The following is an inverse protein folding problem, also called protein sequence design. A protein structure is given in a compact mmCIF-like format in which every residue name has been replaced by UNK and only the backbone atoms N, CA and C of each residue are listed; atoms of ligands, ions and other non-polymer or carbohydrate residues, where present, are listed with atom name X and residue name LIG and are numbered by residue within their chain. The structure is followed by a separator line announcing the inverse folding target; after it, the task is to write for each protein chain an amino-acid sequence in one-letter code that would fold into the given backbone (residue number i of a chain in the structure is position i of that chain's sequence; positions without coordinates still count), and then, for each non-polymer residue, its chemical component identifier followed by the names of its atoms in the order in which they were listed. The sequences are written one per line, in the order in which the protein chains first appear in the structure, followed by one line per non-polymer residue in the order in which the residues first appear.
data_IF_790944213970
#
_entry.id   IF_790944213970
#
_cell.length_a   1.000
_cell.length_b   1.000
_cell.length_c   1.000
_cell.angle_alpha   90.00
_cell.angle_beta   90.00
_cell.angle_gamma   90.00
#
_symmetry.space_group_name_H-M   'P 1'
#
loop_
_entity.id
_entity.type
_entity.pdbx_description
1 polymer ?
#
# COMPACT_ATOMS: atom_id res chain seq x y z
N UNK A 1 -7.86 10.13 12.24
CA UNK A 1 -8.48 8.42 11.96
C UNK A 1 -6.75 8.15 11.14
N UNK A 2 -6.05 7.33 12.05
CA UNK A 2 -4.34 7.14 11.34
C UNK A 2 -4.45 6.30 10.39
N UNK A 3 -5.68 5.61 9.82
CA UNK A 3 -5.60 5.18 8.22
C UNK A 3 -7.07 5.64 7.46
N UNK A 4 -6.51 6.14 6.40
CA UNK A 4 -7.72 6.87 5.61
C UNK A 4 -7.71 6.13 3.97
N UNK A 5 -8.83 6.15 3.39
CA UNK A 5 -8.88 5.58 1.86
C UNK A 5 -10.09 5.96 1.21
N UNK A 6 -9.70 6.17 -0.19
CA UNK A 6 -10.50 7.10 -1.25
C UNK A 6 -10.34 6.04 -2.40
N UNK A 7 -11.67 6.23 -3.41
CA UNK A 7 -11.39 5.44 -4.61
C UNK A 7 -11.72 6.67 -5.61
N UNK A 8 -10.53 6.74 -5.79
CA UNK A 8 -10.75 7.53 -7.31
C UNK A 8 -10.53 6.93 -8.85
N UNK A 9 -11.87 6.89 -9.15
CA UNK A 9 -12.04 5.91 -10.72
C UNK A 9 -11.31 4.41 -10.42
N UNK A 10 -10.31 4.12 -11.21
CA UNK A 10 -9.98 2.89 -10.74
C UNK A 10 -8.52 2.99 -9.80
N UNK A 11 -8.34 3.84 -9.27
CA UNK A 11 -8.02 3.78 -8.01
C UNK A 11 -8.03 3.73 -6.59
N UNK A 12 -7.62 2.79 -5.65
CA UNK A 12 -7.41 2.88 -4.38
C UNK A 12 -6.18 3.53 -3.57
N UNK A 13 -6.30 4.63 -2.81
CA UNK A 13 -5.60 5.73 -2.06
C UNK A 13 -5.91 4.96 -1.20
N UNK A 14 -4.76 4.66 -0.15
CA UNK A 14 -4.45 4.74 1.19
C UNK A 14 -3.51 5.65 1.55
N UNK A 15 -3.43 6.00 2.55
CA UNK A 15 -3.16 7.24 3.30
C UNK A 15 -2.51 6.62 4.77
N UNK A 16 -1.64 6.90 5.22
CA UNK A 16 -1.34 6.35 6.74
C UNK A 16 -0.41 7.33 7.46
N UNK A 17 -0.92 7.36 9.19
CA UNK A 17 -0.47 8.55 9.47
C UNK A 17 -0.26 7.97 11.16
N UNK A 18 0.98 8.54 11.91
CA UNK A 18 1.31 8.24 12.66
C UNK A 18 1.38 7.24 13.28
N UNK A 19 1.17 6.33 14.41
CA UNK A 19 1.31 4.84 14.95
C UNK A 19 0.47 3.92 14.35
N UNK A 20 -0.10 4.38 13.25
CA UNK A 20 -0.89 3.13 12.83
C UNK A 20 -0.76 1.73 13.04
N UNK A 21 -1.97 0.93 13.38
CA UNK A 21 -1.74 -0.32 13.74
C UNK A 21 -2.15 -1.46 12.60
N UNK A 22 -1.80 -2.54 12.34
CA UNK A 22 -2.33 -3.84 11.29
C UNK A 22 -3.84 -3.85 11.71
N UNK A 23 -4.29 -3.87 12.71
CA UNK A 23 -6.16 -4.02 12.51
C UNK A 23 -6.15 -3.14 12.10
N UNK A 24 -6.05 -1.52 12.28
CA UNK A 24 -6.33 -0.79 11.18
C UNK A 24 -6.40 -0.77 10.01
N UNK A 25 -5.22 -1.38 9.72
CA UNK A 25 -4.73 -1.38 8.14
C UNK A 25 -5.97 -2.79 7.68
N UNK A 26 -6.09 -3.79 8.27
CA UNK A 26 -6.69 -5.06 7.80
C UNK A 26 -8.40 -4.24 8.07
N UNK A 27 -8.55 -3.55 8.61
CA UNK A 27 -10.04 -2.89 9.09
C UNK A 27 -10.12 -2.25 7.57
N UNK A 28 -9.49 -1.09 7.37
CA UNK A 28 -9.43 -0.44 6.05
C UNK A 28 -10.04 -1.07 4.89
N UNK A 29 -9.08 -2.15 4.94
CA UNK A 29 -9.15 -3.16 3.52
C UNK A 29 -10.49 -3.98 3.80
N UNK A 30 -11.08 -4.37 4.74
CA UNK A 30 -12.44 -4.96 4.66
C UNK A 30 -13.17 -3.72 4.31
N UNK A 31 -12.95 -2.70 4.66
CA UNK A 31 -14.16 -1.41 4.27
C UNK A 31 -14.30 -0.88 3.03
N UNK A 32 -12.85 -1.00 2.35
CA UNK A 32 -12.90 -1.45 0.80
C UNK A 32 -13.39 -1.90 -0.19
N UNK A 33 -13.19 -3.54 0.40
CA UNK A 33 -13.90 -4.49 -0.48
C UNK A 33 -15.46 -4.33 -0.56
N UNK A 34 -16.10 -3.82 0.81
CA UNK A 34 -17.51 -4.17 1.01
C UNK A 34 -17.79 -2.47 0.53
N UNK A 35 -17.20 -1.56 -0.10
CA UNK A 35 -17.51 -0.62 -0.62
C UNK A 35 -18.31 -0.81 -2.14
N UNK A 36 -19.55 -0.09 -2.44
CA UNK A 36 -20.02 0.17 -3.46
C UNK A 36 -19.18 0.32 -4.51
N UNK A 37 -18.15 1.13 -4.77
CA UNK A 37 -17.35 2.04 -5.48
C UNK A 37 -15.96 0.98 -5.91
N UNK A 38 -15.91 -0.15 -5.47
CA UNK A 38 -14.77 -1.06 -4.97
C UNK A 38 -15.56 -2.04 -6.49
N UNK A 39 -14.02 -2.23 -7.59
CA UNK A 39 -14.04 -2.55 -8.69
C UNK A 39 -12.40 -3.56 -8.74
N UNK A 40 -12.93 -4.95 -9.21
CA UNK A 40 -11.58 -5.87 -8.70
C UNK A 40 -10.68 -4.77 -10.31
N UNK A 41 -9.35 -5.13 -10.39
CA UNK A 41 -8.32 -4.55 -11.19
C UNK A 41 -8.21 -3.07 -10.62
N UNK A 42 -8.13 -2.23 -9.92
CA UNK A 42 -7.62 -1.31 -9.17
C UNK A 42 -6.26 -1.40 -8.94
N UNK A 43 -5.61 -0.05 -9.52
CA UNK A 43 -4.37 -0.03 -8.74
C UNK A 43 -4.39 0.43 -7.24
N UNK A 44 -3.14 0.07 -6.61
CA UNK A 44 -3.41 0.98 -5.18
C UNK A 44 -1.79 1.73 -5.17
N UNK A 45 -2.48 2.84 -4.55
CA UNK A 45 -1.45 3.82 -4.08
C UNK A 45 -1.18 4.01 -2.35
N UNK A 46 -0.24 3.61 -1.65
CA UNK A 46 0.10 3.42 -0.30
C UNK A 46 0.96 5.17 0.05
N UNK A 47 0.15 5.82 0.22
CA UNK A 47 0.96 7.18 0.86
C UNK A 47 1.08 7.13 2.38
N UNK A 48 2.56 6.48 2.81
CA UNK A 48 2.81 6.54 4.38
C UNK A 48 3.69 7.83 4.51
N UNK A 49 3.81 8.71 3.98
CA UNK A 49 4.52 10.03 4.41
C UNK A 49 4.29 10.87 6.04
N UNK A 50 3.24 10.49 5.74
CA UNK A 50 2.95 10.86 7.76
C UNK A 50 2.96 9.97 8.64
N UNK A 51 3.40 8.33 8.46
CA UNK A 51 3.45 7.43 9.38
C UNK A 51 4.96 7.80 9.96
N UNK A 52 5.07 6.75 11.82
CA UNK A 52 5.66 7.49 12.28
C UNK A 52 6.28 5.92 13.11
N UNK A 53 5.32 4.72 12.33
CA UNK A 53 5.58 3.20 12.41
C UNK A 53 7.06 2.66 12.05
N UNK A 54 7.91 2.29 13.59
CA UNK A 54 8.80 1.48 13.09
C UNK A 54 8.85 -0.15 13.42
N UNK A 55 8.44 -0.72 12.85
CA UNK A 55 8.07 -2.07 12.51
C UNK A 55 9.52 -2.83 12.59
N UNK A 56 9.48 -3.76 13.52
CA UNK A 56 10.49 -5.17 13.90
C UNK A 56 10.24 -5.84 12.33
N UNK A 57 11.42 -6.59 11.89
CA UNK A 57 11.50 -7.10 10.52
C UNK A 57 10.43 -8.60 10.65
N UNK A 58 10.26 -9.10 11.79
CA UNK A 58 8.70 -10.01 12.00
C UNK A 58 7.70 -9.37 12.21
N UNK A 59 7.40 -8.10 12.37
CA UNK A 59 6.06 -7.62 12.27
C UNK A 59 6.01 -6.84 10.67
N UNK A 60 6.95 -7.00 10.29
CA UNK A 60 6.99 -6.36 8.57
C UNK A 60 6.13 -7.72 7.98
N UNK A 61 7.30 -8.70 8.43
CA UNK A 61 6.63 -10.15 7.68
C UNK A 61 5.28 -10.43 8.14
N UNK A 62 4.59 -10.53 9.46
CA UNK A 62 3.14 -10.56 9.53
C UNK A 62 2.11 -9.51 8.97
N UNK A 63 2.82 -8.21 8.80
CA UNK A 63 2.30 -7.23 8.09
C UNK A 63 1.66 -7.68 6.64
N UNK A 64 2.77 -8.35 5.61
CA UNK A 64 2.72 -8.73 4.24
C UNK A 64 1.79 -10.00 4.29
N UNK A 65 1.93 -10.78 5.01
CA UNK A 65 1.08 -12.10 5.50
C UNK A 65 -0.49 -11.50 5.54
N UNK A 66 -0.70 -10.98 6.41
CA UNK A 66 -2.22 -10.73 6.76
C UNK A 66 -2.90 -9.74 5.76
N UNK A 67 -2.07 -8.60 4.93
CA UNK A 67 -2.58 -7.75 3.77
C UNK A 67 -2.53 -8.24 2.63
N UNK A 68 -1.75 -9.42 2.24
CA UNK A 68 -1.43 -10.11 0.90
C UNK A 68 -2.81 -10.47 0.46
N UNK A 69 -4.00 -11.35 0.63
CA UNK A 69 -4.83 -11.92 0.26
C UNK A 69 -5.83 -10.54 -0.29
N UNK A 70 -6.10 -9.09 0.60
CA UNK A 70 -6.90 -8.21 0.45
C UNK A 70 -5.62 -7.20 -0.70
N UNK A 71 -5.00 -7.26 -1.01
CA UNK A 71 -4.30 -6.89 -2.05
C UNK A 71 -4.42 -7.58 -3.09
N UNK A 72 -4.65 -9.18 -3.48
CA UNK A 72 -4.59 -9.79 -4.54
C UNK A 72 -6.26 -9.76 -4.88
N UNK A 73 -6.89 -9.24 -4.19
CA UNK A 73 -8.90 -9.44 -4.48
C UNK A 73 -8.44 -7.63 -4.96
N UNK A 74 -8.53 -6.97 -4.43
CA UNK A 74 -7.89 -5.54 -5.09
C UNK A 74 -7.40 -5.16 -6.18
N UNK A 75 -6.16 -5.81 -6.01
CA UNK A 75 -5.05 -5.33 -7.69
C UNK A 75 -4.79 -7.03 -7.77
N UNK A 76 -5.83 -7.64 -9.24
CA UNK A 76 -5.14 -8.71 -9.82
C UNK A 76 -3.94 -8.91 -10.40
N UNK A 77 -3.57 -7.40 -10.68
CA UNK A 77 -2.26 -7.82 -11.43
C UNK A 77 -1.00 -7.56 -10.36
N UNK A 78 -1.50 -7.06 -8.84
CA UNK A 78 -0.59 -7.51 -7.88
C UNK A 78 0.60 -6.29 -7.87
N UNK A 79 0.10 -5.06 -8.48
CA UNK A 79 0.76 -3.74 -7.93
C UNK A 79 0.40 -2.82 -6.72
N UNK A 80 1.61 -2.11 -6.31
CA UNK A 80 1.03 -1.65 -5.72
C UNK A 80 2.37 -0.52 -5.44
N UNK A 81 2.58 1.08 -5.18
CA UNK A 81 2.80 2.06 -5.02
C UNK A 81 3.01 1.98 -3.70
N UNK A 82 4.15 2.45 -3.07
CA UNK A 82 4.55 3.11 -1.55
C UNK A 82 4.62 4.74 -1.88
N UNK A 83 4.52 5.79 -1.30
CA UNK A 83 4.69 6.95 -1.50
C UNK A 83 5.74 7.03 0.11
N UNK A 84 7.36 7.52 0.52
CA UNK A 84 7.62 7.37 1.68
C UNK A 84 8.62 9.05 2.12
N UNK A 85 7.97 9.84 1.14
CA UNK A 85 8.75 11.09 1.33
C UNK A 85 10.34 11.15 1.36
N UNK A 86 10.87 11.67 2.14
CA UNK A 86 12.16 12.28 1.59
C UNK A 86 13.20 11.53 2.99
N UNK A 87 12.58 11.01 3.38
CA UNK A 87 12.58 10.58 4.72
C UNK A 87 13.33 8.93 4.92
N UNK A 88 14.93 8.75 4.81
CA UNK A 88 15.48 7.67 4.59
C UNK A 88 15.04 6.43 5.55
N UNK A 89 15.18 6.80 6.53
CA UNK A 89 14.46 5.34 7.86
C UNK A 89 13.18 5.25 7.39
N UNK A 90 12.46 5.88 7.08
CA UNK A 90 10.59 5.51 6.77
C UNK A 90 10.65 4.97 4.64
N UNK A 91 12.17 5.27 4.22
CA UNK A 91 12.54 4.70 3.16
C UNK A 91 12.73 2.80 3.09
N UNK A 92 13.79 3.25 3.64
CA UNK A 92 14.29 1.57 4.39
C UNK A 92 13.40 0.64 4.95
N UNK A 93 12.40 0.84 5.81
CA UNK A 93 11.19 0.22 6.42
C UNK A 93 10.37 -0.71 5.16
N UNK A 94 9.85 0.93 4.30
CA UNK A 94 8.99 0.10 3.04
C UNK A 94 10.13 -0.65 1.79
N UNK A 95 11.28 -0.33 1.77
CA UNK A 95 12.28 -1.34 1.00
C UNK A 95 11.88 -2.34 1.55
N UNK A 96 12.33 -2.72 2.52
CA UNK A 96 11.92 -3.93 3.45
C UNK A 96 10.25 -4.87 3.05
N UNK A 97 9.25 -3.93 3.20
CA UNK A 97 8.04 -4.39 2.96
C UNK A 97 8.22 -4.74 1.63
N UNK A 98 8.32 -4.16 0.31
CA UNK A 98 8.29 -4.38 -1.32
C UNK A 98 9.21 -5.91 -0.97
N UNK A 99 10.64 -5.61 -0.24
CA UNK A 99 11.26 -7.16 -0.70
C UNK A 99 10.62 -8.21 -0.30
N UNK A 100 9.54 -7.93 1.04
CA UNK A 100 8.74 -9.30 1.71
C UNK A 100 7.46 -9.34 0.59
N UNK A 101 6.85 -8.38 0.38
CA UNK A 101 6.03 -8.30 -0.91
C UNK A 101 6.08 -9.25 -2.24
N UNK A 102 7.68 -8.61 -2.83
CA UNK A 102 8.10 -9.52 -4.11
C UNK A 102 7.74 -11.22 -3.67
N UNK A 103 8.43 -11.61 -2.75
CA UNK A 103 8.88 -12.88 -2.52
C UNK A 103 6.84 -13.38 -2.11
N UNK A 104 6.05 -12.89 -1.64
CA UNK A 104 4.49 -13.43 -1.69
C UNK A 104 3.89 -12.90 -3.41
N UNK A 105 4.53 -12.88 -4.41
CA UNK A 105 4.41 -12.36 -5.65
C UNK A 105 3.69 -11.41 -5.86
N UNK A 106 3.85 -10.24 -5.15
CA UNK A 106 3.19 -9.29 -5.67
C UNK A 106 4.53 -7.91 -6.16
N UNK A 107 4.23 -7.01 -7.39
CA UNK A 107 4.71 -5.88 -7.97
C UNK A 107 4.71 -4.53 -6.45
N UNK A 108 5.29 -4.53 -5.65
CA UNK A 108 5.39 -3.51 -4.80
C UNK A 108 6.31 -2.60 -5.04
N UNK A 109 6.48 -1.24 -5.08
CA UNK A 109 7.17 -0.28 -5.53
C UNK A 109 7.53 0.78 -4.63
N UNK A 110 8.70 1.36 -3.95
CA UNK A 110 8.53 2.32 -3.16
C UNK A 110 9.42 3.81 -3.75
N UNK A 111 8.48 4.85 -3.61
CA UNK A 111 9.22 5.91 -4.43
C UNK A 111 8.99 7.23 -3.26
N UNK A 112 9.86 8.12 -3.45
CA UNK A 112 10.11 8.90 -2.59
C UNK A 112 8.82 10.10 -3.37
N UNK A 113 8.62 10.23 -4.33
CA UNK A 113 7.64 11.46 -4.58
C UNK A 113 6.47 10.83 -4.96
N UNK A 114 5.37 11.65 -4.70
CA UNK A 114 3.83 11.09 -4.83
C UNK A 114 3.78 11.02 -7.00
N UNK A 115 4.30 12.05 -7.57
CA UNK A 115 4.25 11.95 -8.61
C UNK A 115 4.77 10.90 -9.56
N UNK A 116 5.78 10.32 -9.45
CA UNK A 116 6.84 9.26 -9.47
C UNK A 116 5.51 8.12 -9.66
N UNK A 117 5.15 8.26 -8.00
CA UNK A 117 4.33 6.70 -7.84
C UNK A 117 3.15 6.66 -8.85
N UNK A 118 2.57 8.30 -8.95
CA UNK A 118 1.37 8.49 -10.05
C UNK A 118 1.57 7.77 -11.32
N UNK A 119 3.29 8.25 -12.00
CA UNK A 119 3.30 7.87 -13.11
C UNK A 119 3.70 6.54 -13.32
N UNK A 120 4.24 5.59 -12.20
CA UNK A 120 4.55 4.46 -12.48
C UNK A 120 2.74 3.31 -12.41
N UNK A 121 1.75 3.88 -11.90
CA UNK A 121 0.96 3.37 -11.75
C UNK A 121 0.01 3.86 -12.98
N UNK A 122 0.17 4.55 -13.51
CA UNK A 122 -0.24 5.52 -14.98
C UNK A 122 0.09 4.04 -15.97
N UNK A 123 1.60 4.28 -15.90
CA UNK A 123 2.03 3.27 -17.05
C UNK A 123 1.49 1.61 -16.91
N UNK A 124 1.61 1.42 -15.75
CA UNK A 124 0.78 -0.23 -15.62
C UNK A 124 -0.29 -0.37 -15.53
N UNK A 125 -1.34 0.75 -15.73
CA UNK A 125 -2.76 0.64 -15.99
C UNK A 125 -2.84 0.61 -17.58
N UNK A 126 -2.32 1.15 -17.98
CA UNK A 126 -2.23 1.32 -19.94
C UNK A 126 -1.32 -0.01 -20.19
N UNK A 127 -0.63 -0.83 -19.74
CA UNK A 127 0.16 -1.78 -20.42
C UNK A 127 -1.06 -2.93 -20.74
#
# INVERSE_FOLDING_TARGET
MPVTWEIRGSRLRLALSGKHTLDELEKAAGEVLGSPMFRPGMSVLVDVRLATVNPSAEEIRDRVARLAPYLARVSPSRECAIVTGSDPHRYGINKSIASFGSRAGFDVRVFHELDEALGWLADAESA
#
